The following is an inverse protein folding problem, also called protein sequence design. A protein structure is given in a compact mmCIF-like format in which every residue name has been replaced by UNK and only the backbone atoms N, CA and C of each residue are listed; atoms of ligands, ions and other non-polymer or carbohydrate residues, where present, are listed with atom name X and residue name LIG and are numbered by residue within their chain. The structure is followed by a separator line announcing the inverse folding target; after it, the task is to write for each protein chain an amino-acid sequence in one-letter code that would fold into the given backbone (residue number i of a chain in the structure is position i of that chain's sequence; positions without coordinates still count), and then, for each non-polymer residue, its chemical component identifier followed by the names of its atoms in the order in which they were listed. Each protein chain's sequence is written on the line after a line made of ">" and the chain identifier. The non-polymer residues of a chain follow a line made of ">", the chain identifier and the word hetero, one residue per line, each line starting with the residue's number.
data_IF_243390912964
#
_entry.id   IF_243390912964
#
_cell.length_a   1.000
_cell.length_b   1.000
_cell.length_c   1.000
_cell.angle_alpha   90.00
_cell.angle_beta   90.00
_cell.angle_gamma   90.00
#
_symmetry.space_group_name_H-M   'P 1'
#
loop_
_entity.id
_entity.type
_entity.pdbx_description
1 polymer ?
#
# COMPACT_ATOMS: atom_id res chain seq x y z
N UNK A 1 -20.39 -23.25 56.02
CA UNK A 1 -20.98 -23.45 54.95
C UNK A 1 -19.98 -23.04 53.62
N UNK A 2 -19.10 -23.96 52.94
CA UNK A 2 -18.56 -23.44 51.98
C UNK A 2 -19.47 -23.94 50.75
N UNK A 3 -19.99 -22.84 49.79
CA UNK A 3 -20.41 -22.65 48.53
C UNK A 3 -19.52 -23.39 47.21
N UNK A 4 -19.64 -24.39 47.18
CA UNK A 4 -18.71 -24.85 45.84
C UNK A 4 -19.51 -23.86 44.71
N UNK A 5 -19.08 -23.19 44.14
CA UNK A 5 -19.41 -22.75 42.81
C UNK A 5 -18.59 -23.41 41.44
N UNK A 6 -19.20 -24.08 41.05
CA UNK A 6 -18.72 -24.94 40.05
C UNK A 6 -18.58 -23.75 38.80
N UNK A 7 -17.33 -23.90 38.09
CA UNK A 7 -16.88 -23.04 37.07
C UNK A 7 -17.39 -23.67 35.84
N UNK A 8 -17.53 -22.51 34.89
CA UNK A 8 -18.91 -22.85 33.31
C UNK A 8 -18.08 -23.62 32.76
N UNK A 9 -16.24 -24.20 33.16
CA UNK A 9 -16.09 -25.02 31.80
C UNK A 9 -16.18 -26.39 32.67
N UNK A 10 -16.72 -26.74 34.24
CA UNK A 10 -16.92 -28.21 34.75
C UNK A 10 -18.55 -28.44 33.90
N UNK A 11 -19.53 -27.34 33.82
CA UNK A 11 -20.53 -27.60 33.21
C UNK A 11 -20.78 -28.05 31.48
N UNK A 12 -19.59 -27.58 30.89
CA UNK A 12 -19.63 -28.17 29.77
C UNK A 12 -18.89 -29.27 29.31
N UNK A 13 -18.14 -29.62 30.64
CA UNK A 13 -17.80 -30.87 30.17
C UNK A 13 -18.60 -32.29 30.71
N UNK A 14 -19.17 -31.75 31.87
CA UNK A 14 -20.04 -33.42 32.10
C UNK A 14 -21.41 -33.12 31.00
N UNK A 15 -21.60 -32.62 30.56
CA UNK A 15 -22.54 -31.97 29.32
C UNK A 15 -22.16 -33.42 28.07
N UNK A 16 -20.73 -32.92 27.50
CA UNK A 16 -20.48 -34.10 26.16
C UNK A 16 -19.65 -35.39 26.92
N UNK A 17 -19.89 -35.55 29.02
CA UNK A 17 -19.66 -36.75 29.04
C UNK A 17 -21.12 -37.67 28.86
N UNK A 18 -22.34 -37.23 29.05
CA UNK A 18 -23.57 -37.65 28.88
C UNK A 18 -23.60 -37.80 27.42
N UNK A 19 -23.45 -37.08 26.19
CA UNK A 19 -23.79 -37.11 25.08
C UNK A 19 -23.04 -38.60 24.49
N UNK A 20 -21.85 -39.15 25.43
CA UNK A 20 -21.07 -39.90 24.94
C UNK A 20 -22.14 -41.39 25.23
N UNK A 21 -23.13 -41.17 26.26
CA UNK A 21 -23.51 -42.05 26.89
C UNK A 21 -24.62 -42.43 26.32
N UNK A 22 -25.64 -41.48 25.68
CA UNK A 22 -27.51 -41.80 25.75
C UNK A 22 -27.35 -41.30 24.24
N UNK A 23 -26.13 -40.70 23.14
CA UNK A 23 -26.27 -40.28 22.09
C UNK A 23 -27.58 -39.00 21.65
N UNK A 24 -28.00 -38.57 22.63
CA UNK A 24 -29.02 -37.55 22.59
C UNK A 24 -28.74 -36.24 23.17
N UNK A 25 -28.64 -34.99 22.88
CA UNK A 25 -28.43 -33.57 23.64
C UNK A 25 -29.85 -33.22 23.46
N UNK A 26 -30.16 -32.96 25.21
CA UNK A 26 -30.71 -32.42 25.56
C UNK A 26 -30.92 -31.22 25.79
N UNK A 27 -31.45 -30.39 24.90
CA UNK A 27 -31.49 -29.11 24.70
C UNK A 27 -31.86 -28.14 25.99
N UNK A 28 -33.15 -28.88 26.95
CA UNK A 28 -33.68 -27.96 27.38
C UNK A 28 -32.93 -27.62 28.98
N UNK A 29 -31.77 -28.35 29.46
CA UNK A 29 -30.60 -28.34 30.03
C UNK A 29 -29.43 -27.52 29.94
N UNK A 30 -29.46 -26.44 28.80
CA UNK A 30 -29.34 -25.25 28.47
C UNK A 30 -29.44 -24.32 29.19
N UNK A 31 -28.86 -24.00 30.49
CA UNK A 31 -29.31 -22.70 30.95
C UNK A 31 -28.27 -21.90 30.55
N UNK A 32 -28.76 -20.71 29.48
CA UNK A 32 -28.06 -19.67 28.51
C UNK A 32 -27.41 -19.02 29.60
N UNK A 33 -26.13 -18.82 29.20
CA UNK A 33 -25.36 -17.95 30.11
C UNK A 33 -26.00 -16.49 30.96
N UNK A 34 -25.92 -15.73 31.88
CA UNK A 34 -26.50 -15.02 32.20
C UNK A 34 -26.72 -13.38 31.43
N UNK A 35 -27.09 -13.09 30.04
CA UNK A 35 -27.07 -12.22 29.34
C UNK A 35 -26.14 -11.06 30.24
N UNK A 36 -24.96 -10.52 30.07
CA UNK A 36 -24.70 -9.58 30.80
C UNK A 36 -25.31 -7.92 29.80
N UNK A 37 -26.15 -7.36 30.77
CA UNK A 37 -26.61 -6.48 30.29
C UNK A 37 -26.11 -5.25 29.57
N UNK A 38 -24.52 -5.42 29.58
CA UNK A 38 -24.07 -4.27 29.20
C UNK A 38 -23.68 -4.20 27.64
N UNK A 39 -23.60 -6.08 26.86
CA UNK A 39 -23.78 -6.04 26.09
C UNK A 39 -24.42 -5.52 24.78
N UNK A 40 -24.30 -4.63 23.41
CA UNK A 40 -25.51 -3.65 22.80
C UNK A 40 -25.85 -5.04 21.80
N UNK A 41 -27.27 -4.60 21.76
CA UNK A 41 -27.73 -5.88 20.97
C UNK A 41 -27.18 -6.53 19.79
N UNK A 42 -27.23 -7.60 19.77
CA UNK A 42 -26.81 -8.11 18.40
C UNK A 42 -27.26 -7.35 17.02
N UNK A 43 -26.52 -6.50 16.43
CA UNK A 43 -27.12 -6.00 14.86
C UNK A 43 -27.70 -7.14 13.57
N UNK A 44 -28.25 -7.00 13.36
CA UNK A 44 -28.71 -7.64 11.93
C UNK A 44 -27.57 -7.38 11.51
N UNK A 45 -26.90 -8.76 10.48
CA UNK A 45 -25.53 -9.17 9.49
C UNK A 45 -26.37 -7.84 8.55
N UNK A 46 -27.63 -7.92 8.47
CA UNK A 46 -28.09 -7.15 7.10
C UNK A 46 -28.73 -5.62 7.30
N UNK A 47 -28.22 -4.98 8.85
CA UNK A 47 -28.48 -3.66 9.14
C UNK A 47 -27.82 -3.05 8.82
N UNK A 48 -28.09 -1.51 7.67
CA UNK A 48 -28.27 -0.36 6.93
C UNK A 48 -27.20 -0.21 8.09
N UNK A 49 -25.75 -0.06 7.74
CA UNK A 49 -25.22 0.60 8.68
C UNK A 49 -25.75 2.05 8.69
N UNK A 50 -25.81 3.36 9.39
CA UNK A 50 -25.96 4.43 9.48
C UNK A 50 -24.81 5.36 9.03
N UNK A 51 -24.72 6.17 7.96
CA UNK A 51 -23.25 6.66 7.81
C UNK A 51 -23.35 7.70 8.61
N UNK A 52 -22.26 7.86 9.50
CA UNK A 52 -21.72 8.78 10.25
C UNK A 52 -20.49 9.99 9.79
N UNK A 53 -20.86 11.07 9.79
CA UNK A 53 -19.92 11.92 9.41
C UNK A 53 -18.75 11.83 9.62
N UNK A 54 -17.90 12.00 8.49
CA UNK A 54 -16.52 11.82 8.83
C UNK A 54 -15.55 13.05 9.83
N UNK A 55 -15.08 12.54 11.08
CA UNK A 55 -14.85 13.18 11.85
C UNK A 55 -13.27 14.33 11.87
N UNK A 56 -13.45 15.58 10.87
CA UNK A 56 -12.57 16.20 10.12
C UNK A 56 -11.85 16.79 11.65
N UNK A 57 -12.64 16.62 12.82
CA UNK A 57 -11.94 17.87 13.77
C UNK A 57 -11.32 17.14 14.74
N UNK A 58 -10.62 15.70 14.48
CA UNK A 58 -10.22 14.90 15.31
C UNK A 58 -8.63 15.15 14.13
N UNK A 59 -8.49 15.76 13.21
CA UNK A 59 -7.42 16.10 12.25
C UNK A 59 -6.61 17.02 13.29
N UNK A 60 -5.24 16.91 13.04
CA UNK A 60 -4.39 18.15 13.67
C UNK A 60 -4.48 18.97 12.34
N UNK A 61 -4.41 20.44 13.26
CA UNK A 61 -5.18 21.82 12.70
C UNK A 61 -4.59 21.79 11.47
N UNK A 62 -3.21 21.46 10.82
CA UNK A 62 -2.45 21.89 10.08
C UNK A 62 -3.23 21.16 8.99
N UNK A 63 -3.76 19.92 8.83
CA UNK A 63 -4.19 19.16 8.11
C UNK A 63 -5.38 19.11 7.61
N UNK A 64 -6.60 19.47 9.02
CA UNK A 64 -7.66 19.99 9.19
C UNK A 64 -8.02 21.11 8.46
N UNK A 65 -7.34 21.92 8.42
CA UNK A 65 -7.65 23.51 7.75
C UNK A 65 -7.34 23.09 6.96
N UNK A 66 -6.30 22.39 5.95
CA UNK A 66 -6.08 22.46 4.61
C UNK A 66 -6.95 21.62 3.54
N UNK A 67 -7.80 20.37 4.56
CA UNK A 67 -8.89 19.59 4.04
C UNK A 67 -10.22 20.62 3.35
N UNK A 68 -10.17 21.54 4.49
CA UNK A 68 -11.43 22.38 5.16
C UNK A 68 -11.64 23.41 3.67
N UNK A 69 -10.25 23.77 3.20
CA UNK A 69 -10.13 25.15 2.78
C UNK A 69 -9.88 24.42 1.24
N UNK A 70 -9.40 23.12 0.73
CA UNK A 70 -9.28 22.61 -0.64
C UNK A 70 -11.22 22.12 -0.85
N UNK A 71 -11.55 21.77 0.69
CA UNK A 71 -13.25 20.95 0.43
C UNK A 71 -13.80 21.93 0.08
N UNK A 72 -14.08 23.59 0.82
CA UNK A 72 -14.84 24.78 0.26
C UNK A 72 -14.54 24.40 -1.40
N UNK A 73 -13.49 24.70 -1.87
CA UNK A 73 -13.51 25.02 -3.42
C UNK A 73 -13.55 23.72 -4.22
N UNK A 74 -13.72 22.45 -3.83
CA UNK A 74 -13.76 21.57 -4.67
C UNK A 74 -15.43 20.88 -4.34
N UNK A 75 -15.55 20.80 -3.18
CA UNK A 75 -17.14 20.35 -3.09
C UNK A 75 -17.04 19.01 -3.33
N UNK A 76 -15.92 18.39 -2.98
CA UNK A 76 -16.26 16.81 -2.72
C UNK A 76 -16.46 16.60 -1.31
N UNK A 77 -16.96 15.27 -1.28
CA UNK A 77 -16.99 14.23 -0.07
C UNK A 77 -16.14 14.85 0.95
N UNK A 78 -16.46 14.98 2.07
CA UNK A 78 -15.21 15.80 3.29
C UNK A 78 -14.22 14.50 3.26
N UNK A 79 -14.65 13.24 3.78
CA UNK A 79 -13.65 11.93 3.92
C UNK A 79 -13.12 12.10 2.70
N UNK A 80 -12.78 12.06 1.44
CA UNK A 80 -12.75 12.09 0.21
C UNK A 80 -11.40 13.02 0.03
N UNK A 81 -11.47 14.41 0.58
CA UNK A 81 -10.66 15.53 0.54
C UNK A 81 -9.75 14.62 1.87
N UNK A 82 -10.12 14.46 2.94
CA UNK A 82 -9.30 14.12 4.08
C UNK A 82 -8.34 13.06 3.57
N UNK A 83 -8.32 12.37 3.15
CA UNK A 83 -8.12 11.09 2.38
C UNK A 83 -7.00 10.77 1.55
N UNK A 84 -7.46 12.29 0.31
CA UNK A 84 -6.18 12.78 -0.20
C UNK A 84 -5.24 13.35 0.53
N UNK A 85 -5.34 13.77 1.37
CA UNK A 85 -4.27 15.05 2.43
C UNK A 85 -3.71 13.89 3.19
N UNK A 86 -4.39 12.95 4.13
CA UNK A 86 -3.60 11.81 4.94
C UNK A 86 -2.78 10.96 4.25
N UNK A 87 -3.17 10.76 2.88
CA UNK A 87 -2.64 9.66 1.68
C UNK A 87 -1.22 10.63 1.05
N UNK A 88 -0.96 11.71 1.09
CA UNK A 88 0.00 12.75 0.54
C UNK A 88 1.08 12.63 1.84
N UNK A 89 0.64 12.96 3.09
CA UNK A 89 1.63 12.86 4.17
C UNK A 89 1.79 11.75 4.90
N UNK A 90 1.39 10.80 4.84
CA UNK A 90 1.53 9.66 4.79
C UNK A 90 2.76 9.40 3.74
N UNK A 91 2.97 9.49 3.00
CA UNK A 91 4.04 9.18 1.93
C UNK A 91 4.76 10.37 2.24
N UNK A 92 5.27 11.57 2.23
CA UNK A 92 6.22 12.05 3.03
C UNK A 92 6.88 11.80 4.03
N UNK A 93 5.97 11.32 5.50
CA UNK A 93 6.12 11.04 6.72
C UNK A 93 7.01 9.62 6.88
N UNK A 94 6.17 9.05 5.98
CA UNK A 94 6.62 7.02 6.02
C UNK A 94 8.18 7.01 5.87
N UNK A 95 8.98 7.46 5.10
CA UNK A 95 10.86 7.45 5.19
C UNK A 95 11.49 7.93 6.04
N UNK A 96 10.94 8.78 7.49
CA UNK A 96 11.70 9.07 8.38
C UNK A 96 10.85 8.92 9.42
N UNK A 97 9.87 8.06 9.93
CA UNK A 97 9.85 7.59 11.26
C UNK A 97 8.62 6.32 11.21
N UNK A 98 8.81 5.35 11.83
CA UNK A 98 8.44 4.35 12.17
C UNK A 98 7.40 4.06 13.58
N UNK A 99 6.68 4.28 13.80
CA UNK A 99 5.44 3.40 15.00
C UNK A 99 6.23 2.28 15.64
N UNK A 100 5.90 2.74 16.83
CA UNK A 100 6.64 1.84 17.77
C UNK A 100 4.85 1.82 18.75
N UNK A 101 4.12 0.78 18.92
CA UNK A 101 3.24 0.22 18.84
C UNK A 101 2.96 -0.31 20.86
N UNK A 102 4.39 -1.55 20.94
CA UNK A 102 4.98 -1.62 21.81
C UNK A 102 6.14 -2.23 22.32
N UNK A 103 6.74 -2.61 22.82
CA UNK A 103 8.47 -3.45 23.39
C UNK A 103 7.91 -4.47 22.10
N UNK A 104 9.19 -4.31 21.53
CA UNK A 104 9.50 -5.18 20.14
C UNK A 104 8.27 -4.98 18.76
N UNK A 105 7.33 -4.19 18.67
CA UNK A 105 6.28 -4.06 17.90
C UNK A 105 6.67 -2.96 17.12
N UNK A 106 7.70 -2.61 16.15
CA UNK A 106 7.60 -1.28 15.50
C UNK A 106 7.55 -1.89 13.95
N UNK A 107 6.86 -0.93 13.38
CA UNK A 107 6.50 -0.69 11.84
C UNK A 107 6.38 0.37 10.84
N UNK A 108 6.50 0.26 9.37
CA UNK A 108 6.06 0.95 8.99
C UNK A 108 4.69 2.07 9.38
N UNK A 109 5.00 3.49 9.26
CA UNK A 109 3.35 4.40 9.29
C UNK A 109 3.14 4.52 7.96
N UNK A 110 2.89 3.70 7.00
CA UNK A 110 2.80 3.94 5.56
C UNK A 110 1.50 3.61 5.76
N UNK A 111 -0.28 4.77 5.47
CA UNK A 111 -1.15 4.24 5.31
C UNK A 111 -2.09 3.41 3.85
N UNK A 112 -2.68 2.61 4.00
CA UNK A 112 -3.82 2.09 3.48
C UNK A 112 -5.26 2.62 3.37
N UNK A 113 -5.13 3.19 2.62
CA UNK A 113 -6.45 4.06 2.63
C UNK A 113 -7.37 3.97 0.81
N UNK A 114 -8.77 3.29 1.42
CA UNK A 114 -9.52 2.90 0.17
C UNK A 114 -10.82 3.87 0.18
N UNK A 115 -11.18 4.85 -0.65
CA UNK A 115 -11.88 5.65 -0.64
C UNK A 115 -13.20 4.97 -1.98
N UNK A 116 -14.24 4.40 -1.50
CA UNK A 116 -15.44 4.05 -2.73
C UNK A 116 -16.06 5.67 -2.99
N UNK A 117 -15.62 5.91 -4.33
CA UNK A 117 -16.56 7.42 -4.80
C UNK A 117 -16.84 7.16 -6.52
N UNK A 118 -18.02 7.46 -6.70
CA UNK A 118 -18.05 7.04 -8.27
C UNK A 118 -18.10 8.09 -8.93
N UNK A 119 -17.54 7.73 -10.47
CA UNK A 119 -17.83 9.10 -11.38
C UNK A 119 -18.07 10.64 -10.96
N UNK A 120 -17.11 11.61 -11.46
CA UNK A 120 -17.97 12.86 -10.94
C UNK A 120 -17.20 13.22 -9.24
N UNK A 121 -17.14 12.32 -8.53
CA UNK A 121 -16.91 13.01 -7.47
C UNK A 121 -15.84 13.45 -6.90
N UNK A 122 -14.95 14.32 -8.22
CA UNK A 122 -14.05 14.74 -8.12
C UNK A 122 -12.61 14.49 -7.56
N UNK A 123 -12.57 13.15 -7.79
CA UNK A 123 -11.09 12.38 -6.98
C UNK A 123 -9.77 13.15 -7.38
N UNK A 124 -9.93 12.94 -8.85
CA UNK A 124 -8.36 13.22 -9.06
C UNK A 124 -7.73 14.75 -8.67
N UNK A 125 -8.95 15.75 -8.72
CA UNK A 125 -8.85 17.14 -8.52
C UNK A 125 -8.52 17.38 -6.77
N UNK A 126 -9.03 16.37 -6.15
CA UNK A 126 -8.50 16.22 -4.59
C UNK A 126 -7.10 15.85 -4.03
N UNK A 127 -6.83 14.71 -5.22
CA UNK A 127 -5.72 14.03 -5.19
C UNK A 127 -4.57 14.92 -5.59
N UNK A 128 -5.05 16.00 -7.19
CA UNK A 128 -3.74 16.89 -7.29
C UNK A 128 -3.14 18.25 -6.52
N UNK A 129 -4.37 18.22 -5.78
CA UNK A 129 -4.17 19.79 -4.75
C UNK A 129 -2.95 19.06 -3.60
N UNK A 130 -3.25 17.78 -2.89
CA UNK A 130 -2.28 17.91 -1.75
C UNK A 130 -1.13 16.33 -2.65
N UNK A 131 -0.87 16.34 -3.58
CA UNK A 131 0.02 15.83 -4.36
C UNK A 131 1.09 16.74 -5.09
N UNK A 132 0.89 17.60 -5.20
CA UNK A 132 1.49 18.80 -5.84
C UNK A 132 2.67 19.33 -5.36
N UNK A 133 2.80 19.38 -4.08
CA UNK A 133 3.90 19.62 -3.66
C UNK A 133 5.23 18.13 -3.62
N UNK A 134 4.63 17.09 -3.72
CA UNK A 134 5.49 15.61 -3.95
C UNK A 134 5.87 15.56 -5.19
N UNK A 135 4.87 16.21 -6.32
CA UNK A 135 5.22 15.96 -7.53
C UNK A 135 6.57 17.16 -7.87
N UNK A 136 6.09 18.29 -7.23
CA UNK A 136 7.25 19.87 -7.80
C UNK A 136 8.75 18.66 -6.87
N UNK A 137 8.84 18.38 -5.54
CA UNK A 137 10.54 17.89 -4.99
C UNK A 137 10.88 17.03 -6.13
N UNK A 138 10.10 15.75 -6.93
CA UNK A 138 10.90 14.93 -7.83
C UNK A 138 11.04 15.22 -9.00
N UNK A 139 10.44 16.39 -9.46
CA UNK A 139 10.62 17.16 -10.88
C UNK A 139 11.96 18.05 -10.14
N UNK A 140 12.18 18.73 -9.30
CA UNK A 140 13.03 19.37 -8.65
C UNK A 140 14.30 18.54 -8.61
N UNK A 141 14.07 17.41 -8.08
CA UNK A 141 15.64 16.30 -7.70
C UNK A 141 15.88 15.39 -9.08
N UNK A 142 15.21 15.28 -10.06
CA UNK A 142 15.24 15.03 -11.43
C UNK A 142 16.10 15.96 -12.27
N UNK A 143 15.75 17.25 -11.82
CA UNK A 143 16.23 18.34 -12.51
C UNK A 143 17.97 18.70 -12.19
N UNK A 144 17.52 18.58 -10.71
CA UNK A 144 19.08 18.21 -10.30
C UNK A 144 19.88 17.34 -10.34
N UNK A 145 19.34 16.16 -10.96
CA UNK A 145 20.63 14.71 -11.20
C UNK A 145 20.60 14.90 -12.75
N UNK A 146 20.21 15.82 -13.40
CA UNK A 146 20.25 15.63 -15.42
C UNK A 146 21.53 15.43 -15.28
N UNK A 147 22.47 15.94 -14.86
CA UNK A 147 23.67 16.38 -15.59
C UNK A 147 24.59 14.56 -14.97
N UNK A 148 24.53 14.48 -13.37
CA UNK A 148 24.68 13.39 -13.08
C UNK A 148 24.37 11.89 -13.76
N UNK A 149 22.93 11.81 -14.32
CA UNK A 149 22.30 10.96 -15.06
C UNK A 149 23.00 10.71 -16.41
N UNK A 150 23.38 11.79 -16.89
CA UNK A 150 24.17 11.41 -18.39
C UNK A 150 25.37 10.92 -18.10
N UNK A 151 26.33 11.30 -17.25
CA UNK A 151 27.56 11.28 -16.66
C UNK A 151 27.35 9.76 -16.65
N UNK A 152 26.64 9.24 -15.40
CA UNK A 152 26.02 7.69 -15.23
C UNK A 152 26.33 6.82 -16.35
N UNK A 153 25.13 7.07 -17.17
CA UNK A 153 24.74 6.38 -18.60
C UNK A 153 26.16 6.82 -19.16
N UNK A 154 27.18 7.65 -19.53
CA UNK A 154 28.23 7.35 -20.29
C UNK A 154 28.84 6.56 -19.66
N UNK A 155 29.32 6.55 -18.35
CA UNK A 155 30.21 5.61 -17.89
C UNK A 155 29.73 4.55 -17.78
N UNK A 156 28.55 3.80 -17.57
CA UNK A 156 28.06 2.50 -17.66
C UNK A 156 27.88 1.83 -19.18
N UNK A 157 27.87 2.92 -20.17
CA UNK A 157 27.85 2.38 -21.73
C UNK A 157 29.35 1.79 -22.10
N UNK A 158 30.91 2.78 -21.20
CA UNK A 158 31.73 2.37 -21.47
C UNK A 158 32.14 1.07 -20.56
N UNK A 159 31.49 0.96 -19.87
CA UNK A 159 31.85 -0.45 -19.04
C UNK A 159 31.46 -1.19 -19.50
N UNK A 160 30.22 -0.72 -20.53
CA UNK A 160 29.43 -2.46 -20.92
C UNK A 160 30.19 -3.06 -22.09
N UNK A 161 30.91 -1.61 -22.95
CA UNK A 161 31.47 -1.80 -24.06
C UNK A 161 33.04 -2.96 -23.98
N UNK A 162 33.44 -2.40 -22.90
CA UNK A 162 34.75 -3.13 -22.29
C UNK A 162 34.29 -4.23 -21.75
N UNK A 163 33.24 -4.29 -20.95
CA UNK A 163 32.48 -6.01 -20.68
C UNK A 163 32.67 -6.98 -21.85
N UNK A 164 32.02 -6.36 -22.97
CA UNK A 164 31.87 -7.51 -24.07
C UNK A 164 33.02 -7.30 -24.95
N UNK A 165 34.04 -6.30 -24.60
CA UNK A 165 35.21 -6.88 -25.68
C UNK A 165 36.30 -8.00 -24.62
N UNK A 166 36.12 -8.08 -23.42
CA UNK A 166 36.77 -8.73 -22.63
C UNK A 166 35.93 -10.34 -22.64
N UNK A 167 34.92 -10.26 -23.00
CA UNK A 167 34.11 -11.49 -23.32
C UNK A 167 34.49 -12.35 -24.06
N UNK A 168 34.25 -11.60 -25.40
CA UNK A 168 34.53 -11.59 -27.07
C UNK A 168 35.93 -12.31 -26.91
N UNK A 169 37.16 -11.54 -26.31
CA UNK A 169 38.06 -11.82 -26.25
C UNK A 169 38.60 -13.20 -25.52
N UNK A 170 37.73 -13.26 -24.63
CA UNK A 170 37.74 -14.43 -23.87
C UNK A 170 37.45 -15.64 -24.70
N UNK A 171 35.98 -15.59 -25.71
CA UNK A 171 35.17 -16.42 -26.42
C UNK A 171 36.73 -16.88 -27.25
N UNK A 172 36.98 -16.18 -28.14
CA UNK A 172 38.00 -15.92 -29.35
C UNK A 172 39.24 -16.92 -28.75
N UNK A 173 40.12 -16.51 -27.75
CA UNK A 173 41.24 -16.93 -26.92
C UNK A 173 40.48 -18.96 -27.04
N UNK A 174 39.85 -19.31 -26.04
CA UNK A 174 38.95 -20.38 -25.70
C UNK A 174 39.03 -21.38 -27.42
N UNK A 175 38.75 -20.41 -27.88
CA UNK A 175 38.47 -21.13 -29.43
C UNK A 175 39.79 -21.21 -30.09
N UNK A 176 40.66 -20.86 -30.04
CA UNK A 176 41.97 -21.25 -30.43
C UNK A 176 43.10 -21.88 -29.74
N UNK A 177 42.04 -22.36 -28.61
CA UNK A 177 43.11 -22.93 -27.05
C UNK A 177 44.31 -22.32 -26.55
N UNK A 178 44.19 -20.86 -26.88
CA UNK A 178 45.31 -20.07 -26.08
C UNK A 178 44.68 -19.41 -24.43
N UNK A 179 45.89 -19.28 -23.55
CA UNK A 179 45.17 -18.83 -22.42
C UNK A 179 44.35 -17.69 -22.17
N UNK A 180 43.64 -18.11 -21.35
CA UNK A 180 42.67 -16.69 -21.29
C UNK A 180 42.80 -15.94 -19.85
N UNK A 181 43.83 -16.43 -19.48
CA UNK A 181 43.53 -16.45 -18.01
C UNK A 181 43.89 -14.76 -17.60
N UNK A 182 44.64 -13.77 -18.60
CA UNK A 182 44.86 -12.18 -18.18
C UNK A 182 43.43 -11.67 -18.62
N UNK A 183 42.48 -11.94 -19.61
CA UNK A 183 41.72 -11.90 -19.71
C UNK A 183 40.38 -11.98 -18.88
N UNK A 184 40.24 -13.01 -17.85
CA UNK A 184 39.26 -13.68 -16.81
C UNK A 184 39.94 -12.51 -16.06
N UNK A 185 41.33 -12.28 -15.16
CA UNK A 185 41.73 -11.28 -14.62
C UNK A 185 41.51 -9.79 -14.83
N UNK A 186 41.15 -9.65 -16.25
CA UNK A 186 40.82 -8.04 -16.45
C UNK A 186 39.33 -7.62 -16.61
N UNK A 187 38.70 -9.12 -16.66
CA UNK A 187 37.42 -8.45 -16.28
C UNK A 187 36.78 -8.92 -15.02
N UNK A 188 37.24 -9.14 -13.86
CA UNK A 188 37.18 -9.19 -12.89
C UNK A 188 37.55 -8.27 -12.31
N UNK A 189 38.59 -7.55 -12.58
CA UNK A 189 38.88 -6.04 -12.45
C UNK A 189 37.91 -5.13 -12.74
N UNK A 190 37.48 -4.54 -14.17
CA UNK A 190 36.62 -4.26 -14.83
C UNK A 190 35.13 -4.20 -13.55
N UNK A 191 34.45 -5.71 -13.73
CA UNK A 191 33.47 -5.63 -12.43
C UNK A 191 33.18 -5.27 -11.28
N UNK A 192 34.42 -5.05 -10.68
CA UNK A 192 34.69 -4.29 -9.41
C UNK A 192 34.77 -3.08 -9.84
N UNK A 193 34.79 -2.00 -10.80
CA UNK A 193 34.88 -0.98 -11.53
C UNK A 193 33.41 -0.65 -11.80
N UNK A 194 32.38 -1.21 -11.57
CA UNK A 194 31.27 -1.19 -11.94
C UNK A 194 30.42 0.15 -11.35
N UNK A 195 29.93 0.86 -12.13
CA UNK A 195 29.35 1.92 -12.56
C UNK A 195 27.92 1.93 -11.48
N UNK A 196 27.86 2.44 -10.37
CA UNK A 196 26.54 1.98 -9.16
C UNK A 196 25.62 2.92 -9.83
N UNK A 197 24.60 2.43 -9.82
CA UNK A 197 23.06 2.73 -10.26
C UNK A 197 22.70 4.13 -9.34
N UNK A 198 22.23 5.38 -10.19
CA UNK A 198 21.63 6.55 -9.39
C UNK A 198 20.46 6.20 -8.73
N UNK A 199 19.82 6.65 -7.59
CA UNK A 199 19.09 6.64 -6.91
C UNK A 199 18.76 8.18 -6.68
N UNK A 200 17.56 8.35 -7.61
CA UNK A 200 16.80 9.34 -8.20
C UNK A 200 14.92 9.20 -7.06
N UNK A 201 15.00 9.48 -6.64
CA UNK A 201 13.83 9.84 -5.83
C UNK A 201 12.24 9.98 -6.93
N UNK A 202 11.58 8.95 -6.64
CA UNK A 202 10.41 8.31 -7.39
C UNK A 202 9.59 7.94 -6.57
N UNK A 203 8.44 8.93 -5.52
CA UNK A 203 7.69 8.79 -4.54
C UNK A 203 5.97 8.31 -5.30
N UNK A 204 6.04 8.95 -6.36
CA UNK A 204 4.52 8.68 -6.97
C UNK A 204 4.48 7.39 -7.76
N UNK A 205 3.44 6.72 -7.38
CA UNK A 205 3.05 5.51 -8.63
C UNK A 205 1.66 5.60 -8.93
N UNK A 206 1.14 6.14 -9.99
CA UNK A 206 -0.29 6.01 -10.41
C UNK A 206 -0.90 4.71 -11.07
N UNK A 207 0.43 4.06 -12.29
CA UNK A 207 0.03 3.13 -12.82
C UNK A 207 1.28 2.25 -13.22
N UNK A 208 1.17 1.34 -12.16
CA UNK A 208 2.38 0.46 -11.75
C UNK A 208 2.09 -0.85 -11.34
N UNK A 209 2.40 -2.41 -12.03
CA UNK A 209 2.32 -3.40 -11.15
C UNK A 209 3.09 -3.69 -10.20
N UNK A 210 2.81 -4.33 -9.08
CA UNK A 210 3.21 -5.13 -8.12
C UNK A 210 4.48 -5.10 -8.15
N UNK A 211 5.18 -6.27 -9.28
CA UNK A 211 6.61 -6.56 -9.01
C UNK A 211 7.07 -5.18 -10.22
N UNK A 212 6.66 -4.28 -11.07
CA UNK A 212 7.57 -2.89 -11.08
C UNK A 212 7.64 -2.20 -9.86
N UNK A 213 6.30 -2.03 -9.30
CA UNK A 213 6.85 -0.79 -8.17
C UNK A 213 7.53 -1.91 -6.78
N UNK A 214 7.56 -3.34 -6.69
CA UNK A 214 9.26 -4.06 -6.21
C UNK A 214 10.41 -3.42 -6.32
N UNK A 215 10.57 -3.70 -7.44
CA UNK A 215 11.16 -3.41 -8.46
C UNK A 215 11.93 -2.08 -8.17
N UNK A 216 11.27 -0.84 -8.25
CA UNK A 216 11.69 0.07 -7.98
C UNK A 216 12.02 0.73 -6.59
N UNK A 217 11.01 0.23 -5.71
CA UNK A 217 11.17 0.37 -3.79
C UNK A 217 12.85 -0.12 -3.87
N UNK A 218 13.51 -1.47 -4.75
CA UNK A 218 14.12 -2.24 -4.24
C UNK A 218 15.71 -1.56 -5.04
N UNK A 219 15.59 -1.04 -6.56
CA UNK A 219 16.35 -0.61 -7.42
C UNK A 219 16.96 0.51 -7.16
N UNK A 220 15.41 1.61 -7.29
CA UNK A 220 15.47 2.89 -7.13
C UNK A 220 16.00 3.71 -6.16
N UNK A 221 14.40 3.81 -5.69
CA UNK A 221 13.99 4.24 -4.05
C UNK A 221 12.95 4.06 -3.38
N UNK A 222 13.76 3.60 -1.76
CA UNK A 222 12.90 2.54 -1.04
C UNK A 222 11.65 3.10 -0.25
N UNK A 223 11.36 4.28 -0.49
CA UNK A 223 9.87 4.74 -0.15
C UNK A 223 8.71 5.12 -1.38
N UNK A 224 7.71 5.26 -1.76
CA UNK A 224 6.70 5.42 -2.44
C UNK A 224 5.21 5.06 -2.04
N UNK A 225 4.50 5.59 -3.14
CA UNK A 225 2.85 6.09 -2.65
C UNK A 225 2.49 5.57 -3.93
N UNK A 226 1.35 4.33 -3.67
CA UNK A 226 0.62 4.19 -4.53
C UNK A 226 -0.71 5.53 -4.59
N UNK A 227 -0.53 6.32 -5.23
CA UNK A 227 -2.25 7.59 -4.82
C UNK A 227 -2.90 7.11 -6.28
N UNK A 228 -3.87 6.67 -6.67
CA UNK A 228 -4.83 6.84 -7.87
C UNK A 228 -6.21 7.10 -7.60
N UNK A 229 -6.60 7.92 -8.35
CA UNK A 229 -8.21 8.24 -8.28
C UNK A 229 -8.91 7.15 -9.27
N UNK A 230 -8.33 6.32 -9.81
CA UNK A 230 -8.61 4.96 -10.24
C UNK A 230 -7.93 3.51 -9.78
N UNK A 231 -8.31 2.87 -9.19
CA UNK A 231 -7.88 1.48 -8.75
C UNK A 231 -7.95 0.69 -9.08
N UNK A 232 -8.35 0.77 -10.63
CA UNK A 232 -8.54 -0.06 -11.52
C UNK A 232 -7.25 -1.37 -11.62
N UNK A 233 -5.64 -1.31 -11.26
CA UNK A 233 -4.61 -1.22 -11.36
C UNK A 233 -4.55 -2.71 -10.47
N UNK A 234 -5.12 -2.06 -9.43
CA UNK A 234 -4.60 -3.34 -8.23
C UNK A 234 -6.34 -4.18 -7.56
N UNK A 235 -7.20 -3.79 -8.43
CA UNK A 235 -8.81 -4.15 -8.05
C UNK A 235 -9.26 -4.92 -9.64
N UNK A 236 -8.98 -4.14 -10.69
CA UNK A 236 -9.57 -4.52 -11.75
C UNK A 236 -8.21 -5.17 -12.77
N UNK A 237 -7.45 -5.72 -12.63
CA UNK A 237 -6.59 -6.66 -13.28
C UNK A 237 -7.23 -7.72 -13.92
N UNK A 238 -8.43 -7.59 -14.93
CA UNK A 238 -8.96 -8.61 -15.38
C UNK A 238 -8.49 -9.63 -16.22
N UNK A 239 -7.47 -9.65 -16.63
CA UNK A 239 -6.12 -10.33 -17.07
C UNK A 239 -5.61 -11.28 -16.69
N UNK A 240 -5.72 -11.05 -14.92
CA UNK A 240 -4.81 -12.14 -14.28
C UNK A 240 -5.31 -12.95 -13.43
N UNK A 241 -4.74 -14.53 -13.98
CA UNK A 241 -5.52 -15.64 -13.57
C UNK A 241 -4.85 -15.50 -11.61
N UNK A 242 -6.01 -16.48 -11.07
CA UNK A 242 -6.26 -16.22 -9.08
C UNK A 242 -5.00 -16.22 -8.80
N UNK A 243 -3.95 -16.85 -8.95
CA UNK A 243 -2.73 -17.02 -9.04
C UNK A 243 -1.46 -15.89 -9.03
N UNK A 244 -1.89 -15.10 -9.65
CA UNK A 244 -1.17 -13.50 -9.85
C UNK A 244 -1.63 -12.87 -9.00
N UNK A 245 -2.83 -12.46 -8.81
CA UNK A 245 -3.97 -11.86 -7.70
C UNK A 245 -3.08 -12.29 -6.54
N UNK A 246 -2.98 -13.63 -6.53
CA UNK A 246 -2.31 -13.98 -5.16
C UNK A 246 -1.50 -13.28 -4.24
N UNK A 247 -0.66 -13.76 -5.12
CA UNK A 247 1.03 -13.33 -5.17
C UNK A 247 1.07 -11.81 -5.02
N UNK A 248 0.02 -10.75 -5.89
CA UNK A 248 0.51 -9.17 -5.98
C UNK A 248 -0.08 -8.79 -4.09
N UNK A 249 -1.32 -9.25 -3.97
CA UNK A 249 -1.88 -8.65 -2.91
C UNK A 249 -1.02 -9.55 -1.61
N UNK A 250 -0.39 -10.63 -1.60
CA UNK A 250 0.91 -10.99 -0.61
C UNK A 250 1.88 -10.22 -0.44
N UNK A 251 2.37 -9.80 -1.74
CA UNK A 251 3.30 -8.11 -1.66
C UNK A 251 2.60 -7.86 -1.39
N UNK A 252 1.42 -6.73 -1.49
CA UNK A 252 1.30 -5.71 -0.71
C UNK A 252 1.30 -6.03 0.77
N UNK A 253 1.08 -6.81 0.92
CA UNK A 253 0.69 -6.82 2.28
C UNK A 253 2.32 -7.14 3.39
N UNK A 254 3.12 -7.81 2.40
CA UNK A 254 4.50 -7.69 3.14
C UNK A 254 4.88 -6.14 3.22
N UNK A 255 4.67 -5.34 2.18
CA UNK A 255 5.08 -4.39 1.76
C UNK A 255 4.85 -3.22 3.21
N UNK A 256 3.04 -3.57 3.66
CA UNK A 256 2.72 -2.89 4.19
C UNK A 256 3.04 -3.17 6.01
N UNK A 257 3.80 -4.55 5.96
CA UNK A 257 4.30 -4.91 7.20
C UNK A 257 6.05 -4.24 7.56
N UNK A 258 6.23 -3.99 6.23
CA UNK A 258 7.66 -3.39 6.22
C UNK A 258 8.52 -4.83 6.30
N UNK A 259 8.20 -5.62 6.02
CA UNK A 259 9.26 -6.81 5.78
C UNK A 259 9.55 -6.90 4.17
N UNK A 260 11.23 -8.36 4.90
CA UNK A 260 11.74 -7.76 3.35
C UNK A 260 11.35 -8.84 2.53
N UNK A 261 11.47 -8.80 1.11
CA UNK A 261 10.51 -8.98 0.17
C UNK A 261 12.20 -9.90 -0.89
N UNK A 262 12.09 -11.17 -1.11
CA UNK A 262 12.52 -11.63 -1.87
C UNK A 262 12.32 -12.10 -3.29
N UNK A 263 12.22 -11.92 -4.64
CA UNK A 263 12.00 -11.66 -5.85
C UNK A 263 12.46 -12.50 -6.45
N UNK A 264 12.67 -13.95 -6.87
CA UNK A 264 13.34 -14.86 -7.46
C UNK A 264 12.33 -14.90 -8.72
N UNK A 265 13.27 -14.72 -9.99
CA UNK A 265 13.17 -14.57 -11.45
C UNK A 265 14.05 -15.60 -12.21
N UNK A 266 12.97 -16.70 -12.83
CA UNK A 266 13.71 -17.56 -13.74
C UNK A 266 14.92 -17.27 -14.44
N UNK A 267 14.32 -15.82 -15.61
CA UNK A 267 15.14 -15.55 -17.02
C UNK A 267 15.79 -13.80 -16.74
N UNK A 268 15.70 -13.46 -15.58
CA UNK A 268 16.12 -12.16 -15.35
C UNK A 268 16.36 -12.14 -13.89
N UNK A 269 17.45 -11.12 -13.10
CA UNK A 269 18.06 -10.86 -12.12
C UNK A 269 16.91 -11.03 -10.76
N UNK A 270 17.46 -11.55 -10.43
CA UNK A 270 16.32 -11.79 -8.88
C UNK A 270 16.87 -10.41 -7.85
N UNK A 271 16.25 -10.34 -6.79
CA UNK A 271 16.74 -9.00 -5.82
C UNK A 271 15.53 -9.31 -4.63
N UNK A 272 16.08 -8.27 -3.95
CA UNK A 272 15.47 -8.28 -2.56
C UNK A 272 15.16 -6.74 -2.08
N UNK A 273 13.91 -6.79 -1.89
CA UNK A 273 13.70 -5.21 -1.45
C UNK A 273 13.29 -5.69 0.41
N UNK A 274 14.82 -4.25 0.51
CA UNK A 274 14.87 -4.19 2.61
C UNK A 274 14.45 -3.34 2.40
N UNK A 275 13.74 -2.86 3.88
CA UNK A 275 13.45 -1.09 4.05
C UNK A 275 12.68 -0.41 3.66
N UNK A 276 11.89 -1.27 2.60
CA UNK A 276 11.01 -0.66 1.77
C UNK A 276 9.89 -0.10 2.84
N UNK A 277 9.24 1.44 2.05
CA UNK A 277 7.97 1.99 2.68
C UNK A 277 7.20 2.10 2.06
N UNK A 278 5.99 1.65 1.87
CA UNK A 278 4.67 2.05 0.82
C UNK A 278 3.44 2.80 1.48
N UNK A 279 2.85 3.67 0.94
CA UNK A 279 1.26 4.28 0.93
C UNK A 279 1.00 3.36 0.19
N UNK A 280 -0.47 3.40 0.54
CA UNK A 280 -1.39 3.45 -0.09
C UNK A 280 -2.88 3.73 -0.51
N UNK A 281 -3.12 4.78 -1.46
CA UNK A 281 -4.38 5.68 -1.26
C UNK A 281 -4.87 5.67 -2.37
N UNK A 282 -5.96 4.88 -2.45
CA UNK A 282 -6.91 4.45 -3.77
C UNK A 282 -8.16 4.45 -3.58
N UNK A 283 -8.72 5.21 -4.89
CA UNK A 283 -10.23 5.79 -4.99
C UNK A 283 -10.63 4.51 -6.25
N UNK A 284 -11.67 4.24 -5.50
CA UNK A 284 -12.53 3.58 -6.70
C UNK A 284 -13.43 3.65 -6.69
N UNK A 285 -14.68 3.00 -7.80
CA UNK A 285 -16.49 3.17 -8.03
C UNK A 285 -16.70 2.22 -7.45
N UNK A 286 -18.27 2.24 -6.75
CA UNK A 286 -18.45 0.71 -6.23
C UNK A 286 -18.30 -0.18 -7.19
N UNK A 287 -19.10 0.03 -8.58
CA UNK A 287 -19.10 -1.18 -9.71
C UNK A 287 -18.01 -1.63 -10.16
N UNK A 288 -16.56 -1.41 -9.76
CA UNK A 288 -15.15 -1.80 -9.81
C UNK A 288 -15.15 -2.72 -8.95
N UNK A 289 -15.41 -1.71 -7.16
CA UNK A 289 -15.07 -3.16 -6.19
C UNK A 289 -15.90 -4.07 -6.08
N UNK A 290 -16.75 -3.91 -6.56
CA UNK A 290 -17.97 -5.30 -6.79
C UNK A 290 -17.62 -5.99 -7.77
N UNK A 291 -17.07 -6.25 -8.51
CA UNK A 291 -16.80 -6.72 -9.63
C UNK A 291 -15.28 -7.50 -9.24
N UNK A 292 -14.45 -6.70 -8.49
CA UNK A 292 -13.49 -7.59 -7.93
C UNK A 292 -13.88 -8.04 -6.52
N UNK A 293 -15.00 -7.88 -5.78
CA UNK A 293 -15.44 -9.24 -4.59
C UNK A 293 -16.09 -10.10 -5.66
N UNK A 294 -16.35 -10.14 -6.91
CA UNK A 294 -17.22 -11.20 -7.51
C UNK A 294 -15.95 -12.00 -7.95
N UNK A 295 -15.33 -11.82 -8.36
CA UNK A 295 -13.98 -12.49 -8.81
C UNK A 295 -13.12 -13.05 -7.78
N UNK A 296 -12.58 -11.95 -7.16
CA UNK A 296 -11.56 -11.96 -5.97
C UNK A 296 -11.63 -11.72 -4.46
N UNK A 297 -13.05 -11.59 -4.13
CA UNK A 297 -13.29 -11.27 -3.03
C UNK A 297 -12.82 -12.17 -1.93
N UNK A 298 -13.40 -13.75 -1.82
CA UNK A 298 -12.81 -14.69 -0.97
C UNK A 298 -10.95 -14.62 -0.88
N UNK A 299 -10.60 -14.87 -1.77
CA UNK A 299 -9.31 -14.11 -1.92
C UNK A 299 -8.66 -13.39 -0.85
N UNK A 300 -8.94 -12.36 -1.07
CA UNK A 300 -8.81 -11.20 -0.46
C UNK A 300 -8.87 -11.16 0.87
N UNK A 301 -10.16 -10.97 1.26
CA UNK A 301 -10.70 -11.56 2.63
C UNK A 301 -9.52 -12.63 3.35
N UNK A 302 -8.96 -13.69 2.84
CA UNK A 302 -8.26 -14.85 3.51
C UNK A 302 -6.96 -14.03 3.90
N UNK A 303 -6.58 -13.44 2.44
CA UNK A 303 -5.06 -12.80 2.38
C UNK A 303 -4.97 -11.67 3.42
N UNK A 304 -6.10 -11.40 4.15
CA UNK A 304 -6.14 -10.10 5.18
C UNK A 304 -5.73 -8.59 4.46
N UNK A 305 -6.12 -8.69 3.30
CA UNK A 305 -5.56 -7.60 2.39
C UNK A 305 -6.39 -6.71 2.35
N UNK A 306 -7.58 -6.78 2.60
CA UNK A 306 -9.03 -5.78 3.01
C UNK A 306 -9.05 -5.10 4.66
N UNK A 307 -8.50 -5.97 5.52
CA UNK A 307 -7.83 -5.52 6.93
C UNK A 307 -7.10 -4.37 6.77
N UNK A 308 -6.30 -4.32 6.32
CA UNK A 308 -5.16 -3.14 6.39
C UNK A 308 -5.73 -2.15 6.08
N UNK A 309 -6.89 -1.86 5.05
CA UNK A 309 -7.44 -0.84 4.69
C UNK A 309 -8.18 0.19 5.30
N UNK A 310 -7.98 1.63 6.06
CA UNK A 310 -9.12 2.71 6.17
C UNK A 310 -10.16 2.52 5.29
N UNK A 311 -10.98 2.22 5.50
CA UNK A 311 -12.09 2.65 3.98
C UNK A 311 -13.26 3.29 4.39
N UNK A 312 -13.16 4.27 3.54
CA UNK A 312 -14.17 5.27 3.62
C UNK A 312 -15.11 5.07 2.45
N UNK A 313 -16.40 5.57 2.73
CA UNK A 313 -17.50 5.36 1.23
C UNK A 313 -18.31 6.70 1.75
N UNK A 314 -18.17 8.01 1.47
CA UNK A 314 -18.93 9.00 1.24
C UNK A 314 -20.59 8.85 0.83
N UNK A 315 -21.33 9.85 0.93
CA UNK A 315 -22.64 10.04 0.21
C UNK A 315 -21.96 11.27 -0.71
N UNK A 316 -22.58 11.34 -1.96
CA UNK A 316 -22.24 12.16 -3.37
C UNK A 316 -22.69 12.99 -2.70
N UNK A 317 -21.62 14.19 -2.91
CA UNK A 317 -22.12 15.45 -3.26
C UNK A 317 -22.62 16.51 -4.89
N UNK A 318 -22.62 15.26 -5.70
CA UNK A 318 -23.39 15.68 -7.02
C UNK A 318 -24.38 16.20 -6.70
N UNK A 319 -24.74 17.12 -7.72
CA UNK A 319 -26.29 17.70 -7.72
C UNK A 319 -26.46 19.31 -6.51
N UNK A 320 -25.78 19.32 -5.80
CA UNK A 320 -25.57 20.15 -4.51
C UNK A 320 -24.48 21.06 -4.87
N UNK A 321 -23.86 21.05 -5.40
CA UNK A 321 -22.23 21.70 -5.88
C UNK A 321 -22.47 23.02 -6.53
N UNK A 322 -22.51 24.19 -5.86
CA UNK A 322 -22.51 25.41 -6.60
C UNK A 322 -20.92 25.95 -7.26
N UNK A 323 -21.04 26.29 -8.06
CA UNK A 323 -20.04 27.17 -8.52
C UNK A 323 -19.30 28.15 -7.38
N UNK A 324 -17.80 27.86 -7.70
CA UNK A 324 -17.22 28.75 -6.77
C UNK A 324 -16.20 29.03 -7.73
N UNK A 325 -15.54 30.32 -7.07
CA UNK A 325 -14.35 30.68 -8.06
C UNK A 325 -13.10 30.11 -7.09
N UNK A 326 -12.04 29.92 -7.98
CA UNK A 326 -10.84 29.74 -6.90
C UNK A 326 -10.19 31.02 -6.17
N UNK A 327 -9.85 30.36 -4.58
CA UNK A 327 -9.33 31.31 -3.80
C UNK A 327 -7.86 31.99 -5.02
N UNK A 328 -8.02 33.80 -4.66
CA UNK A 328 -6.23 34.07 -5.24
C UNK A 328 -5.29 33.52 -4.19
N UNK A 329 -5.53 32.93 -3.03
CA UNK A 329 -4.39 32.39 -2.03
C UNK A 329 -4.84 30.90 -1.83
N UNK A 330 -3.92 30.14 -0.94
CA UNK A 330 -4.37 29.33 -0.54
C UNK A 330 -3.35 28.56 0.88
N UNK A 331 -3.38 29.60 1.86
CA UNK A 331 -2.90 29.56 2.95
C UNK A 331 -2.93 28.12 3.86
N UNK A 332 -3.88 27.68 4.11
CA UNK A 332 -3.41 26.19 4.52
C UNK A 332 -3.01 25.24 4.04
N UNK A 333 -3.58 25.09 3.13
CA UNK A 333 -2.79 24.15 1.59
C UNK A 333 -1.37 24.46 1.43
N UNK A 334 -0.82 25.73 1.57
CA UNK A 334 0.66 25.97 1.25
C UNK A 334 1.50 25.86 2.62
N UNK A 335 0.79 26.16 3.88
CA UNK A 335 1.49 25.65 4.88
C UNK A 335 1.54 23.73 4.82
N UNK A 336 0.34 23.11 5.26
CA UNK A 336 0.90 21.67 4.81
C UNK A 336 1.81 21.13 3.58
N UNK A 337 1.91 21.81 2.80
CA UNK A 337 2.88 21.28 1.68
C UNK A 337 4.21 21.46 2.17
N UNK A 338 4.55 22.29 3.26
CA UNK A 338 5.84 22.81 3.92
C UNK A 338 6.41 21.44 4.82
#
# INVERSE_FOLDING_TARGET
>A
MIENSISPSESFSNNLANVANTGELNLDDAVDPPINSDWPQPQPITARIQSEPYPIDALPDVIRRAAEEVGAFVKAPTVLVASSALGSLSLACQAHVDAKRAEKLQGPTGLFLLTIADSGERKTTCDSFFTSAIRQYQEEQAEAMKITVKEYESENAAWLAEREGLLSAIKEAGKKSKSTEVFKENLKQLEYSKPEPLRIPRLLYVDTTPEALAYNLAKQWPSGGMISSEAGIVFGSHAMGKDSIMKNLSQLNQLWDGNSLAIDRRTSESFIVKGARLTVALQIQETTLKSFFNKSGELARGTGFLARFLVAWPESTQGSRMFTEAPQSWPYLSEFNR
#
